data_IF_271946691167
#
_entry.id   IF_271946691167
#
_cell.length_a   1.000
_cell.length_b   1.000
_cell.length_c   1.000
_cell.angle_alpha   90.00
_cell.angle_beta   90.00
_cell.angle_gamma   90.00
#
_symmetry.space_group_name_H-M   'P 1'
#
loop_
_entity.id
_entity.type
_entity.pdbx_description
1 polymer ?
#
# COMPACT_ATOMS: atom_id res chain seq x y z
N UNK A 1 -7.80 -14.13 4.35
CA UNK A 1 -7.27 -15.11 3.48
C UNK A 1 -5.94 -14.86 2.91
N UNK A 2 -5.10 -16.02 3.17
CA UNK A 2 -3.66 -15.22 3.01
C UNK A 2 -3.28 -15.43 1.35
N UNK A 3 -2.99 -14.66 0.65
CA UNK A 3 -2.88 -14.49 -0.94
C UNK A 3 -1.85 -15.89 -0.96
N UNK A 4 -1.92 -16.86 -2.38
CA UNK A 4 -1.12 -17.60 -2.48
C UNK A 4 0.67 -16.99 -3.04
N UNK A 5 1.36 -17.53 -2.79
CA UNK A 5 2.86 -17.24 -2.82
C UNK A 5 2.98 -17.22 -4.55
N UNK A 6 2.06 -17.63 -5.26
CA UNK A 6 2.21 -17.41 -7.53
C UNK A 6 1.13 -15.81 -7.46
N UNK A 7 0.37 -15.52 -6.67
CA UNK A 7 -0.30 -14.77 -7.19
C UNK A 7 1.19 -13.16 -6.12
N UNK A 8 1.39 -13.87 -5.06
CA UNK A 8 2.46 -12.70 -4.90
C UNK A 8 3.90 -12.99 -5.68
N UNK A 9 4.33 -13.31 -6.00
CA UNK A 9 5.79 -13.28 -7.24
C UNK A 9 4.78 -12.53 -8.14
N UNK A 10 3.58 -12.95 -8.99
CA UNK A 10 3.29 -12.22 -10.05
C UNK A 10 3.29 -10.77 -9.60
N UNK A 11 2.81 -10.34 -8.49
CA UNK A 11 2.46 -8.64 -8.06
C UNK A 11 3.64 -8.26 -7.75
N UNK A 12 5.02 -8.84 -6.83
CA UNK A 12 6.26 -8.34 -7.16
C UNK A 12 6.64 -8.10 -8.26
N UNK A 13 6.71 -8.72 -9.29
CA UNK A 13 7.21 -8.81 -10.63
C UNK A 13 6.71 -7.23 -11.13
N UNK A 14 4.96 -7.24 -11.29
CA UNK A 14 4.72 -5.79 -11.95
C UNK A 14 4.82 -4.59 -10.82
N UNK A 15 5.79 -4.85 -9.53
CA UNK A 15 5.91 -3.88 -8.78
C UNK A 15 7.37 -3.13 -9.16
N UNK A 16 7.65 -3.98 -10.16
CA UNK A 16 9.36 -3.77 -10.16
C UNK A 16 9.60 -2.62 -11.26
N UNK A 17 8.57 -1.05 -10.93
CA UNK A 17 8.75 -0.31 -12.38
C UNK A 17 8.47 1.11 -11.45
N UNK A 18 8.78 1.94 -11.91
CA UNK A 18 8.73 3.31 -12.17
C UNK A 18 9.04 3.75 -9.88
N UNK A 19 8.03 4.65 -9.44
CA UNK A 19 7.99 5.14 -8.16
C UNK A 19 7.63 3.70 -7.25
N UNK A 20 6.92 2.79 -7.30
CA UNK A 20 6.78 1.75 -6.31
C UNK A 20 8.39 1.25 -6.13
N UNK A 21 8.87 0.79 -7.47
CA UNK A 21 10.28 -0.05 -6.94
C UNK A 21 11.13 1.13 -5.98
N UNK A 22 11.31 2.59 -6.08
CA UNK A 22 11.93 3.14 -5.77
C UNK A 22 11.69 3.07 -4.21
N UNK A 23 10.56 2.08 -3.44
CA UNK A 23 10.10 2.47 -2.30
C UNK A 23 10.79 1.29 -1.78
N UNK A 24 11.07 0.19 -2.21
CA UNK A 24 11.90 -1.21 -2.00
C UNK A 24 10.40 -2.09 -1.43
N UNK A 25 9.65 -2.13 -1.71
CA UNK A 25 8.29 -3.01 -1.25
C UNK A 25 8.90 -4.51 -1.91
N UNK A 26 9.04 -5.03 -0.66
CA UNK A 26 8.72 -6.94 -0.88
C UNK A 26 6.75 -6.99 -0.53
N UNK A 27 6.23 -7.77 -1.24
CA UNK A 27 4.90 -8.31 -1.05
C UNK A 27 4.83 -9.64 -0.33
N UNK A 28 4.31 -9.82 0.77
CA UNK A 28 4.88 -11.29 1.47
C UNK A 28 3.30 -11.74 1.80
N UNK A 29 2.42 -10.68 1.22
CA UNK A 29 0.96 -11.38 1.24
C UNK A 29 0.14 -10.29 0.44
N UNK A 30 -0.96 -10.58 -0.48
CA UNK A 30 -1.91 -10.03 -1.30
C UNK A 30 -3.24 -10.59 -1.50
N UNK A 31 -4.14 -10.07 -1.40
CA UNK A 31 -5.42 -10.71 -1.91
C UNK A 31 -6.42 -8.99 -1.65
N UNK A 32 -7.63 -9.70 -1.66
CA UNK A 32 -8.71 -8.26 -1.48
C UNK A 32 -9.15 -8.17 -0.65
N UNK A 33 -8.56 -8.89 0.63
CA UNK A 33 -8.85 -8.64 1.91
C UNK A 33 -7.63 -8.71 2.94
N UNK A 34 -6.82 -8.51 2.63
CA UNK A 34 -5.27 -8.06 3.40
C UNK A 34 -4.45 -8.08 2.16
N UNK A 35 -3.51 -6.83 2.32
CA UNK A 35 -2.13 -7.17 1.83
C UNK A 35 -0.72 -6.92 2.93
N UNK A 36 0.07 -7.40 2.27
CA UNK A 36 0.98 -7.07 3.48
C UNK A 36 2.51 -6.92 2.25
N UNK A 37 3.37 -6.15 3.07
CA UNK A 37 4.73 -5.84 2.85
C UNK A 37 5.69 -5.22 3.60
N UNK A 38 6.76 -5.50 3.54
CA UNK A 38 7.67 -4.71 4.63
C UNK A 38 8.69 -4.46 3.32
N UNK A 39 10.05 -3.31 3.91
CA UNK A 39 10.57 -2.60 3.25
C UNK A 39 11.80 -2.65 4.08
N UNK A 40 13.48 -2.40 3.97
CA UNK A 40 14.46 -1.54 4.71
C UNK A 40 14.25 -0.74 4.34
N UNK A 41 14.59 0.37 5.45
CA UNK A 41 14.82 1.90 5.49
C UNK A 41 16.47 1.98 4.68
N UNK A 42 15.98 3.21 4.09
CA UNK A 42 17.64 3.33 3.07
C UNK A 42 17.96 4.65 3.10
N UNK A 43 18.95 5.14 3.36
CA UNK A 43 19.38 6.51 3.25
C UNK A 43 18.69 7.84 2.19
N UNK A 44 18.27 6.74 0.84
CA UNK A 44 17.49 8.09 0.15
C UNK A 44 16.11 7.97 0.28
N UNK A 45 15.36 7.62 1.21
CA UNK A 45 14.10 6.88 1.70
C UNK A 45 14.11 7.95 3.38
N UNK A 46 15.78 8.78 3.55
CA UNK A 46 15.36 10.00 4.49
C UNK A 46 14.83 11.69 4.79
N UNK A 47 14.28 12.08 4.78
CA UNK A 47 14.43 13.30 5.06
C UNK A 47 15.38 14.10 5.81
N UNK A 48 15.96 15.54 5.69
CA UNK A 48 17.48 16.14 5.99
C UNK A 48 17.23 16.25 7.41
N UNK A 49 16.30 15.34 8.74
CA UNK A 49 16.94 15.24 9.83
C UNK A 49 17.03 13.85 10.12
N UNK A 50 16.68 13.33 9.15
CA UNK A 50 17.54 11.59 8.99
C UNK A 50 16.82 10.94 9.85
N UNK A 51 15.98 11.04 9.58
CA UNK A 51 14.59 10.51 9.53
C UNK A 51 13.69 9.55 8.46
N UNK A 52 13.02 8.56 8.58
CA UNK A 52 11.81 7.95 7.19
C UNK A 52 11.01 9.40 7.23
N UNK A 53 11.27 9.71 5.74
CA UNK A 53 10.38 10.95 5.33
C UNK A 53 8.80 10.36 5.30
N UNK A 54 8.10 11.30 5.53
CA UNK A 54 6.63 11.15 5.98
C UNK A 54 5.93 11.00 4.40
N UNK A 55 6.18 11.13 3.48
CA UNK A 55 5.92 11.11 2.14
C UNK A 55 6.12 9.60 1.45
N UNK A 56 7.33 8.86 2.05
CA UNK A 56 7.06 7.81 1.82
C UNK A 56 6.35 6.64 2.65
N UNK A 57 5.82 7.04 4.09
CA UNK A 57 4.06 6.32 4.74
C UNK A 57 3.24 6.41 3.68
N UNK A 58 3.13 7.96 3.38
CA UNK A 58 1.87 8.05 2.73
C UNK A 58 1.59 7.16 1.14
N UNK A 59 2.74 6.77 0.64
CA UNK A 59 3.23 6.21 -0.52
C UNK A 59 2.75 4.73 -0.40
N UNK A 60 3.75 4.33 0.29
CA UNK A 60 3.00 2.84 0.86
C UNK A 60 1.52 2.52 1.35
N UNK A 61 0.96 3.56 2.41
CA UNK A 61 -0.15 3.31 2.47
C UNK A 61 -0.75 3.61 1.18
N UNK A 62 -0.69 4.53 0.35
CA UNK A 62 -1.31 4.53 -1.04
C UNK A 62 -0.96 3.71 -1.93
N UNK A 63 0.10 2.30 -1.92
CA UNK A 63 0.52 1.34 -2.79
C UNK A 63 -0.39 0.79 -1.79
N UNK A 64 -0.34 -0.39 -0.91
CA UNK A 64 -0.80 -1.25 -0.10
C UNK A 64 -2.84 -0.99 -0.27
N UNK A 65 -3.09 -0.20 0.01
CA UNK A 65 -4.45 0.09 -0.46
C UNK A 65 -5.32 0.22 -1.80
N UNK A 66 -4.36 0.65 -2.83
CA UNK A 66 -4.69 0.52 -3.99
C UNK A 66 -4.38 -0.78 -4.87
N UNK A 67 -3.58 -1.43 -4.21
CA UNK A 67 -3.35 -2.92 -4.45
C UNK A 67 -4.53 -3.54 -4.31
N UNK A 68 -4.78 -3.90 -3.02
CA UNK A 68 -5.88 -4.30 -2.20
C UNK A 68 -7.19 -4.15 -2.96
N UNK A 69 -7.35 -2.96 -3.16
CA UNK A 69 -8.31 -2.45 -3.62
C UNK A 69 -8.70 -3.56 -5.34
N UNK A 70 -7.79 -3.01 -5.82
CA UNK A 70 -7.75 -3.31 -7.15
C UNK A 70 -7.85 -5.13 -7.28
N UNK A 71 -7.24 -5.84 -6.53
CA UNK A 71 -7.02 -7.67 -6.29
C UNK A 71 -8.44 -7.62 -5.96
N UNK A 72 -9.25 -6.92 -4.80
CA UNK A 72 -11.27 -7.29 -4.77
C UNK A 72 -11.72 -7.16 -6.01
N UNK A 73 -11.37 -6.01 -6.54
CA UNK A 73 -12.59 -5.38 -7.59
C UNK A 73 -12.00 -6.31 -8.95
N UNK A 74 -11.09 -6.93 -9.13
CA UNK A 74 -10.38 -7.73 -9.91
C UNK A 74 -11.19 -7.27 -11.52
N UNK A 75 -11.65 -8.23 -12.56
CA UNK A 75 -11.96 -7.99 -13.80
C UNK A 75 -12.99 -6.76 -13.57
N UNK A 76 -13.66 -6.06 -13.02
CA UNK A 76 -15.01 -5.64 -13.01
C UNK A 76 -14.74 -4.07 -13.41
N UNK A 77 -13.17 -3.90 -13.08
CA UNK A 77 -13.03 -2.66 -13.75
C UNK A 77 -11.63 -2.59 -13.12
N UNK A 78 -11.03 -0.67 -12.67
CA UNK A 78 -10.12 -0.56 -12.26
C UNK A 78 -10.66 0.77 -11.18
N UNK A 79 -9.43 0.75 -9.93
CA UNK A 79 -9.73 1.61 -9.12
C UNK A 79 -8.21 2.63 -9.35
N UNK A 80 -9.08 3.82 -9.04
CA UNK A 80 -7.82 5.01 -8.64
C UNK A 80 -8.48 5.34 -6.94
N UNK A 81 -6.70 6.07 -6.14
CA UNK A 81 -7.27 6.81 -5.47
C UNK A 81 -7.43 8.13 -5.20
N UNK A 82 -8.10 8.40 -4.32
CA UNK A 82 -8.90 10.01 -4.51
C UNK A 82 -8.47 10.73 -3.52
N UNK A 83 -8.31 9.86 -1.97
CA UNK A 83 -7.67 10.47 -0.98
C UNK A 83 -7.26 9.42 -0.12
N UNK A 84 -6.03 10.27 0.45
CA UNK A 84 -5.13 9.59 1.41
C UNK A 84 -4.63 10.63 2.74
N UNK A 85 -5.04 10.09 3.77
CA UNK A 85 -4.91 10.14 4.96
C UNK A 85 -4.11 9.73 5.68
N UNK A 86 -3.35 10.32 6.30
CA UNK A 86 -1.33 9.28 6.84
C UNK A 86 -1.55 10.46 8.12
N UNK A 87 -1.23 9.64 9.26
CA UNK A 87 -1.04 10.13 9.97
C UNK A 87 0.42 9.55 10.58
N UNK A 88 1.51 10.33 10.93
CA UNK A 88 3.32 9.99 11.18
C UNK A 88 3.16 10.24 12.88
N UNK A 89 3.46 8.91 13.51
CA UNK A 89 3.29 8.72 14.99
C UNK A 89 4.70 8.83 15.95
N UNK A 90 5.76 7.87 15.03
CA UNK A 90 6.48 7.49 15.52
C UNK A 90 8.04 7.65 14.77
N UNK A 91 9.11 8.22 15.40
CA UNK A 91 9.53 8.54 13.86
C UNK A 91 10.88 7.05 13.23
N UNK A 92 11.30 6.73 12.31
CA UNK A 92 12.30 5.65 12.81
C UNK A 92 13.48 6.44 11.38
N UNK A 93 14.41 5.74 11.46
CA UNK A 93 16.04 5.91 11.09
C UNK A 93 16.67 4.65 10.37
N UNK A 94 15.94 3.72 10.72
CA UNK A 94 16.90 2.32 9.91
C UNK A 94 15.81 1.02 10.30
N UNK A 95 16.53 -0.23 9.67
CA UNK A 95 15.32 -0.91 10.09
C UNK A 95 14.80 -1.69 9.15
N UNK A 96 13.91 -2.76 9.03
CA UNK A 96 13.17 -3.41 8.20
C UNK A 96 11.66 -2.59 8.52
N UNK A 97 10.79 -2.20 8.11
CA UNK A 97 9.21 -1.89 8.18
C UNK A 97 8.50 -2.97 7.63
N UNK A 98 6.96 -3.07 8.23
CA UNK A 98 6.11 -4.20 7.94
C UNK A 98 4.58 -2.81 7.75
N UNK A 99 4.14 -3.08 6.47
CA UNK A 99 2.54 -2.34 6.50
C UNK A 99 1.55 -3.62 5.89
N UNK A 100 0.54 -3.30 6.63
CA UNK A 100 -0.85 -4.41 6.61
C UNK A 100 -1.96 -3.59 6.19
N UNK A 101 -2.15 -3.50 4.79
CA UNK A 101 -3.71 -2.98 4.75
C UNK A 101 -4.97 -4.17 4.81
N UNK A 102 -5.80 -3.13 5.41
CA UNK A 102 -6.77 -4.22 5.20
C UNK A 102 -8.29 -3.34 5.12
N UNK A 103 -9.47 -3.78 4.32
CA UNK A 103 -10.62 -2.92 3.62
C UNK A 103 -11.25 -2.40 5.33
N UNK A 104 -11.59 -1.04 5.16
CA UNK A 104 -12.58 -1.07 5.69
C UNK A 104 -14.40 -0.85 5.17
N UNK A 105 -14.44 0.04 3.95
CA UNK A 105 -15.66 -0.70 3.26
C UNK A 105 -15.10 -0.87 1.81
N UNK A 106 -15.84 -1.74 1.47
CA UNK A 106 -15.89 -2.58 -0.24
C UNK A 106 -17.13 -1.92 -1.10
N UNK A 107 -17.64 -1.02 -1.30
CA UNK A 107 -18.79 -0.65 -2.16
C UNK A 107 -18.72 -0.65 -3.23
N UNK A 108 -19.81 -0.59 -3.97
CA UNK A 108 -20.01 -0.67 -5.57
C UNK A 108 -19.29 0.35 -6.40
N UNK A 109 -19.91 1.75 -5.46
CA UNK A 109 -18.37 3.15 -6.25
C UNK A 109 -17.23 2.87 -5.75
N UNK A 110 -17.21 3.19 -4.23
CA UNK A 110 -16.20 3.21 -3.78
C UNK A 110 -15.32 2.34 -2.64
N UNK A 111 -14.60 2.74 -2.52
CA UNK A 111 -13.39 1.63 -1.26
C UNK A 111 -12.93 2.44 -0.43
N UNK A 112 -12.75 1.88 0.88
CA UNK A 112 -12.40 2.55 2.17
C UNK A 112 -11.42 1.55 2.64
N UNK A 113 -9.89 2.28 2.56
CA UNK A 113 -8.38 0.65 3.22
C UNK A 113 -7.94 1.77 3.85
N UNK A 114 -7.43 1.00 5.34
CA UNK A 114 -6.76 1.21 6.54
C UNK A 114 -5.46 0.60 6.10
N UNK A 115 -4.01 1.32 6.04
CA UNK A 115 -3.09 0.92 6.02
C UNK A 115 -1.91 1.09 7.48
N UNK A 116 -2.10 0.02 8.27
CA UNK A 116 -0.95 0.32 9.22
C UNK A 116 0.70 0.42 9.23
N UNK A 117 1.49 0.89 9.39
CA UNK A 117 3.19 0.72 9.24
C UNK A 117 3.71 0.39 10.70
N UNK A 118 4.35 -0.73 10.63
CA UNK A 118 5.41 -0.72 12.51
C UNK A 118 6.39 -1.15 12.19
N UNK A 119 7.56 -0.98 12.91
CA UNK A 119 8.84 -1.00 12.47
C UNK A 119 9.08 -2.87 13.64
N UNK A 120 10.30 -3.48 13.46
CA UNK A 120 10.40 -4.69 14.18
C UNK A 120 10.00 -4.85 15.09
N UNK A 121 9.87 -3.90 15.83
CA UNK A 121 9.56 -4.25 17.90
C UNK A 121 7.90 -3.99 17.31
N UNK A 122 7.30 -4.28 16.79
CA UNK A 122 5.82 -3.83 16.43
C UNK A 122 5.43 -2.73 17.34
N UNK A 123 5.69 -2.00 16.91
CA UNK A 123 5.39 -0.32 17.61
C UNK A 123 4.98 0.29 16.20
N UNK A 124 3.81 1.37 16.49
CA UNK A 124 2.94 1.84 15.18
C UNK A 124 3.80 3.00 14.72
N UNK A 125 4.44 2.89 13.67
CA UNK A 125 4.87 4.07 13.28
C UNK A 125 4.00 4.95 12.45
N UNK A 126 2.92 4.90 11.90
CA UNK A 126 2.08 5.33 11.03
C UNK A 126 0.95 5.00 10.76
N UNK A 127 -0.28 5.13 10.38
CA UNK A 127 -1.34 4.50 10.31
C UNK A 127 -2.34 5.51 9.21
N UNK A 128 -2.27 5.03 8.18
CA UNK A 128 -3.13 5.87 6.88
C UNK A 128 -4.62 4.68 6.57
N UNK A 129 -5.12 5.87 6.01
CA UNK A 129 -6.88 5.26 4.94
C UNK A 129 -6.44 5.63 2.91
N UNK A 130 -6.87 5.18 2.82
CA UNK A 130 -7.07 5.68 1.70
C UNK A 130 -8.45 5.22 1.06
N UNK A 131 -9.30 6.39 -0.04
CA UNK A 131 -10.15 6.03 -0.22
C UNK A 131 -10.17 6.07 -1.76
N UNK A 132 -10.88 5.08 -2.77
CA UNK A 132 -10.55 4.72 -3.81
C UNK A 132 -11.95 4.94 -4.39
N UNK A 133 -12.06 5.18 -6.31
CA UNK A 133 -13.10 4.92 -6.58
C UNK A 133 -13.03 4.03 -7.50
N UNK A 134 -14.49 3.02 -7.68
CA UNK A 134 -14.02 1.74 -8.45
C UNK A 134 -14.54 2.49 -9.97
N UNK A 135 -13.34 2.09 -10.76
CA UNK A 135 -14.45 2.45 -12.54
C UNK A 135 -14.32 1.73 -13.37
N UNK A 136 -15.86 1.15 -13.34
CA UNK A 136 -16.69 -0.16 -14.21
C UNK A 136 -15.92 -0.13 -15.15
N UNK A 137 -16.08 -1.40 -16.19
CA UNK A 137 -15.34 -1.15 -17.19
C UNK A 137 -16.02 -0.77 -18.38
N UNK A 138 -17.51 -0.38 -18.40
CA UNK A 138 -17.78 0.95 -19.12
C UNK A 138 -17.25 1.78 -19.07
N UNK A 139 -16.80 2.18 -18.14
CA UNK A 139 -15.97 3.73 -17.60
C UNK A 139 -14.61 3.33 -17.52
N UNK A 140 -13.50 2.98 -18.26
CA UNK A 140 -12.51 3.13 -18.00
C UNK A 140 -11.82 3.63 -17.94
N UNK A 141 -10.55 4.27 -17.41
CA UNK A 141 -9.50 5.12 -18.13
C UNK A 141 -9.03 5.14 -19.35
N UNK A 142 -8.07 5.94 -19.95
CA UNK A 142 -7.90 6.16 -21.32
C UNK A 142 -8.60 5.51 -22.65
N UNK A 143 -9.85 5.17 -22.62
CA UNK A 143 -10.89 4.86 -23.67
C UNK A 143 -11.43 6.56 -24.38
#
# INVERSE_FOLDING_TARGET
MDASPEVTAELQQHMRTGFVQTLGLEFTAASGDEVRARWPIRPELLQPYGILHGGVHCSVVETLASTGAALWLAERGQVVGVSNTTDFLRAAREGVLTAVATPVHRGRLQQLWQVLITDAADRLLARGQVRLQNILDADRLGH
#
